data_IF_303062213422
#
_entry.id   IF_303062213422
#
_cell.length_a   1.000
_cell.length_b   1.000
_cell.length_c   1.000
_cell.angle_alpha   90.00
_cell.angle_beta   90.00
_cell.angle_gamma   90.00
#
_symmetry.space_group_name_H-M   'P 1'
#
loop_
_entity.id
_entity.type
_entity.pdbx_description
1 polymer ?
#
# COMPACT_ATOMS: atom_id res chain seq x y z
N UNK A 1 -6.23 24.75 29.01
CA UNK A 1 -6.80 23.73 29.16
C UNK A 1 -6.09 22.78 28.14
N UNK A 2 -5.58 21.75 28.55
CA UNK A 2 -4.63 20.41 27.52
C UNK A 2 -5.64 19.75 26.87
N UNK A 3 -6.23 20.13 25.50
CA UNK A 3 -6.85 19.32 24.78
C UNK A 3 -6.53 18.26 24.25
N UNK A 4 -7.09 17.15 25.00
CA UNK A 4 -7.19 15.29 24.73
C UNK A 4 -6.94 15.23 23.33
N UNK A 5 -5.84 14.91 22.52
CA UNK A 5 -6.32 14.22 21.21
C UNK A 5 -6.82 13.25 21.22
N UNK A 6 -7.98 13.19 20.47
CA UNK A 6 -8.91 12.28 20.16
C UNK A 6 -8.42 11.01 19.78
N UNK A 7 -8.77 9.99 20.60
CA UNK A 7 -7.75 8.73 20.83
C UNK A 7 -8.76 8.33 18.98
N UNK A 8 -8.02 7.79 18.16
CA UNK A 8 -8.48 6.96 17.10
C UNK A 8 -9.14 5.67 17.47
N UNK A 9 -9.85 5.06 16.67
CA UNK A 9 -11.01 3.50 16.42
C UNK A 9 -9.63 2.87 16.91
N UNK A 10 -9.85 2.14 17.78
CA UNK A 10 -9.51 0.55 17.46
C UNK A 10 -9.41 -0.54 17.13
N UNK A 11 -10.61 -0.49 16.27
CA UNK A 11 -11.21 -1.51 15.58
C UNK A 11 -12.41 -0.63 14.43
N UNK A 12 -12.49 -1.20 13.23
CA UNK A 12 -13.66 -0.71 12.50
C UNK A 12 -13.83 -1.75 10.93
N UNK A 13 -14.67 -1.76 10.44
CA UNK A 13 -14.85 -2.63 8.81
C UNK A 13 -14.14 -1.59 8.04
N UNK A 14 -13.39 -0.76 7.89
CA UNK A 14 -12.40 -0.58 7.13
C UNK A 14 -11.24 -0.39 7.93
N UNK A 15 -10.01 -0.58 7.44
CA UNK A 15 -8.97 -0.92 7.89
C UNK A 15 -7.65 -0.32 6.86
N UNK A 16 -6.88 0.31 7.12
CA UNK A 16 -5.92 0.74 6.20
C UNK A 16 -4.24 1.54 7.15
N UNK A 17 -3.18 0.94 6.44
CA UNK A 17 -1.69 1.52 6.66
C UNK A 17 -1.40 2.17 5.57
N UNK A 18 -0.41 2.62 5.50
CA UNK A 18 0.18 3.50 4.70
C UNK A 18 2.02 3.04 4.79
N UNK A 19 2.62 2.24 3.85
CA UNK A 19 3.88 2.11 3.22
C UNK A 19 5.02 3.13 2.66
N UNK A 20 5.79 3.51 3.29
CA UNK A 20 6.32 4.98 2.66
C UNK A 20 8.47 4.01 2.50
N UNK A 21 8.17 2.57 2.43
CA UNK A 21 9.62 2.15 2.46
C UNK A 21 10.61 2.25 1.28
N UNK A 22 9.64 2.74 -0.33
CA UNK A 22 10.55 2.90 -1.20
C UNK A 22 10.75 4.64 -1.03
N UNK A 23 10.17 5.22 -0.10
CA UNK A 23 10.31 6.85 -0.11
C UNK A 23 11.42 7.74 0.95
N UNK A 24 11.59 6.55 2.04
CA UNK A 24 12.25 7.00 3.50
C UNK A 24 13.19 5.97 3.38
N UNK A 25 14.60 6.26 3.37
CA UNK A 25 15.38 5.69 3.48
C UNK A 25 15.52 4.99 5.36
N UNK A 26 16.22 3.99 5.47
CA UNK A 26 16.60 3.99 6.53
C UNK A 26 17.33 4.08 8.38
N UNK A 27 18.16 5.41 7.33
CA UNK A 27 18.79 5.96 7.59
C UNK A 27 17.89 6.84 8.05
N UNK A 28 16.82 7.81 7.36
CA UNK A 28 16.17 8.37 8.33
C UNK A 28 15.12 7.86 9.38
N UNK A 29 14.78 6.67 9.47
CA UNK A 29 13.88 6.01 10.12
C UNK A 29 14.64 5.88 11.44
N UNK A 30 15.87 5.20 11.44
CA UNK A 30 16.03 4.83 12.51
C UNK A 30 16.61 6.51 13.49
N UNK A 31 16.10 7.40 13.35
CA UNK A 31 16.05 9.03 13.89
C UNK A 31 14.58 8.99 14.95
N UNK A 32 13.47 8.11 14.55
CA UNK A 32 12.36 8.12 14.73
C UNK A 32 11.84 9.44 13.78
N UNK A 33 10.93 8.67 12.67
CA UNK A 33 10.02 9.44 12.01
C UNK A 33 9.03 9.89 12.06
N UNK A 34 8.84 10.76 12.21
CA UNK A 34 7.11 11.21 12.79
C UNK A 34 6.31 11.38 11.38
N UNK A 35 4.60 11.54 11.98
CA UNK A 35 3.80 11.57 10.69
C UNK A 35 2.80 12.35 11.32
N UNK A 36 1.72 12.76 10.94
CA UNK A 36 0.40 13.62 11.06
C UNK A 36 -0.57 12.58 9.97
N UNK A 37 -1.84 12.26 11.08
CA UNK A 37 -2.90 11.50 10.32
C UNK A 37 -3.77 12.74 9.94
N UNK A 38 -4.42 12.99 8.92
CA UNK A 38 -5.60 14.05 9.01
C UNK A 38 -6.56 13.26 8.63
N UNK A 39 -7.87 13.28 9.22
CA UNK A 39 -9.11 12.51 8.88
C UNK A 39 -10.35 13.61 8.67
N UNK A 40 -10.46 14.16 7.13
CA UNK A 40 -11.05 15.41 6.53
C UNK A 40 -12.38 15.10 6.95
N UNK A 41 -13.01 13.88 7.13
CA UNK A 41 -14.70 13.39 7.41
C UNK A 41 -14.91 13.79 8.71
N UNK A 42 -14.40 13.06 9.63
CA UNK A 42 -13.90 12.66 10.96
C UNK A 42 -13.90 14.27 12.02
N UNK A 43 -12.83 15.24 11.16
CA UNK A 43 -12.37 16.07 11.37
C UNK A 43 -11.32 16.18 12.53
N UNK A 44 -10.39 15.18 12.42
CA UNK A 44 -9.62 14.65 13.44
C UNK A 44 -8.18 14.88 12.63
N UNK A 45 -7.63 14.82 14.18
CA UNK A 45 -5.69 14.47 13.72
C UNK A 45 -5.18 13.81 14.87
N UNK A 46 -4.34 13.29 14.50
CA UNK A 46 -2.97 12.73 15.42
C UNK A 46 -1.44 12.74 15.01
N UNK A 47 -0.78 12.62 15.52
CA UNK A 47 0.90 12.61 15.34
C UNK A 47 1.05 10.96 16.01
N UNK A 48 1.75 10.30 14.63
CA UNK A 48 2.64 9.31 15.14
C UNK A 48 3.50 8.98 14.44
N UNK A 49 4.63 7.71 15.01
CA UNK A 49 5.92 7.55 14.32
C UNK A 49 5.67 6.24 12.96
N UNK A 50 6.93 6.40 12.39
CA UNK A 50 6.71 5.16 11.69
C UNK A 50 6.90 4.03 11.67
N UNK A 51 7.19 3.20 12.02
CA UNK A 51 8.17 1.80 12.15
C UNK A 51 9.14 1.63 11.80
N UNK A 52 9.52 0.62 11.92
CA UNK A 52 11.12 0.19 11.22
C UNK A 52 11.03 -0.22 9.83
N UNK A 53 9.77 -0.65 9.35
CA UNK A 53 9.84 -0.81 7.68
C UNK A 53 8.99 0.46 7.14
N UNK A 54 9.13 1.74 7.78
CA UNK A 54 8.55 2.70 7.42
C UNK A 54 7.18 2.58 7.18
N UNK A 55 6.26 1.95 7.78
CA UNK A 55 4.25 2.10 8.13
C UNK A 55 4.00 2.72 9.18
N UNK A 56 3.05 3.05 8.90
CA UNK A 56 2.09 3.51 9.56
C UNK A 56 1.17 2.77 10.65
N UNK A 57 0.90 3.19 11.85
CA UNK A 57 0.44 2.50 12.67
C UNK A 57 -1.31 2.54 11.56
N UNK A 58 -2.13 0.88 12.20
CA UNK A 58 -2.96 1.22 11.84
C UNK A 58 -4.42 1.82 11.65
N UNK A 59 -4.69 2.43 10.68
CA UNK A 59 -5.97 3.60 10.72
C UNK A 59 -7.18 3.00 10.36
N UNK A 60 -8.68 2.71 11.94
CA UNK A 60 -9.55 2.17 11.26
C UNK A 60 -11.13 2.99 11.00
N UNK A 61 -11.80 2.70 10.88
CA UNK A 61 -12.97 3.32 10.81
C UNK A 61 -14.13 2.95 10.46
N UNK A 62 -15.38 2.64 10.77
CA UNK A 62 -16.59 2.54 10.42
C UNK A 62 -16.98 2.55 8.65
N UNK A 63 -16.77 3.79 8.12
CA UNK A 63 -17.07 4.40 7.11
C UNK A 63 -15.39 4.52 6.05
N UNK A 64 -15.35 5.12 4.95
CA UNK A 64 -14.43 4.90 3.84
C UNK A 64 -13.73 6.07 4.32
N UNK A 65 -13.46 6.86 5.17
CA UNK A 65 -12.92 8.09 5.63
C UNK A 65 -11.80 8.40 4.33
N UNK A 66 -11.85 9.71 4.31
CA UNK A 66 -11.00 10.66 3.35
C UNK A 66 -9.71 11.06 4.34
N UNK A 67 -8.81 10.09 4.07
CA UNK A 67 -7.51 10.65 5.07
C UNK A 67 -6.14 11.33 3.98
N UNK A 68 -5.69 11.88 4.96
CA UNK A 68 -4.41 12.65 4.49
C UNK A 68 -3.17 12.10 5.38
N UNK A 69 -2.33 12.14 4.64
CA UNK A 69 -1.04 11.78 5.54
C UNK A 69 0.30 12.77 5.26
N UNK A 70 0.61 13.46 6.16
CA UNK A 70 2.00 14.43 6.39
C UNK A 70 2.67 13.86 6.77
N UNK A 71 3.63 13.65 5.92
CA UNK A 71 5.17 13.31 6.62
C UNK A 71 5.89 14.42 7.40
N UNK A 72 6.15 14.40 8.67
CA UNK A 72 6.64 15.70 9.34
C UNK A 72 8.29 15.49 9.50
N UNK A 73 9.05 14.52 9.26
CA UNK A 73 10.20 14.06 9.46
C UNK A 73 11.16 13.79 11.14
N UNK A 74 12.07 14.49 11.12
CA UNK A 74 12.81 13.85 12.33
C UNK A 74 12.11 14.84 13.89
N UNK A 75 12.21 14.62 15.05
CA UNK A 75 11.76 15.04 16.06
C UNK A 75 12.76 16.10 16.43
N UNK A 76 12.49 17.22 16.40
CA UNK A 76 12.71 18.96 17.42
C UNK A 76 14.16 19.21 17.54
N UNK A 77 15.03 18.49 17.55
CA UNK A 77 16.64 18.81 18.04
C UNK A 77 17.61 18.44 16.65
N UNK A 78 17.11 18.17 15.26
CA UNK A 78 17.46 18.50 14.03
C UNK A 78 16.47 19.45 12.94
N UNK A 79 16.96 20.84 12.69
CA UNK A 79 16.57 21.81 11.91
C UNK A 79 16.71 21.40 10.44
N UNK A 80 16.77 19.81 10.07
CA UNK A 80 17.12 19.77 8.89
C UNK A 80 16.03 19.02 8.22
N UNK A 81 15.33 20.46 7.61
CA UNK A 81 14.26 20.19 6.42
C UNK A 81 14.35 18.60 5.83
N UNK A 82 13.12 18.21 5.76
CA UNK A 82 13.14 16.78 4.85
C UNK A 82 13.48 17.30 3.10
N UNK A 83 14.49 16.72 2.69
CA UNK A 83 15.09 17.37 1.40
C UNK A 83 14.43 15.63 0.73
N UNK A 84 13.45 15.80 -0.08
CA UNK A 84 12.40 15.49 -0.82
C UNK A 84 13.31 15.02 -2.38
N UNK A 85 14.15 13.96 -2.74
CA UNK A 85 15.00 13.86 -3.93
C UNK A 85 14.16 13.31 -4.99
N UNK A 86 13.21 14.50 -6.01
CA UNK A 86 12.96 14.00 -6.93
C UNK A 86 13.77 13.27 -7.71
N UNK A 87 13.36 11.83 -8.21
CA UNK A 87 14.25 10.77 -8.86
C UNK A 87 13.57 11.07 -10.74
N UNK A 88 14.15 11.33 -11.39
CA UNK A 88 13.79 11.47 -12.61
C UNK A 88 13.77 9.52 -13.22
N UNK A 89 12.67 9.06 -13.89
CA UNK A 89 12.30 8.00 -14.31
C UNK A 89 12.33 7.82 -15.45
N UNK A 90 13.49 7.89 -16.24
CA UNK A 90 14.03 7.20 -17.62
C UNK A 90 12.85 6.62 -18.10
N UNK A 91 11.61 6.78 -18.81
CA UNK A 91 10.46 5.91 -19.61
C UNK A 91 10.87 5.61 -20.41
N UNK A 92 12.51 5.92 -20.94
CA UNK A 92 13.23 5.07 -22.20
C UNK A 92 14.03 4.10 -22.09
N UNK A 93 14.59 3.46 -20.88
CA UNK A 93 15.18 2.54 -20.23
C UNK A 93 13.99 1.45 -20.18
N UNK A 94 13.58 0.93 -21.36
CA UNK A 94 13.26 -0.96 -21.64
C UNK A 94 14.61 -1.68 -21.73
N UNK A 95 14.50 -1.58 -20.08
CA UNK A 95 15.32 -2.94 -20.04
C UNK A 95 14.82 -3.75 -18.80
N UNK A 96 13.62 -4.84 -19.52
CA UNK A 96 12.60 -5.78 -19.37
C UNK A 96 13.24 -6.70 -18.34
N UNK A 97 11.95 -8.09 -18.49
CA UNK A 97 10.33 -8.43 -19.28
C UNK A 97 9.55 -8.00 -17.58
N UNK A 98 8.47 -7.39 -18.36
CA UNK A 98 6.72 -7.91 -17.87
C UNK A 98 6.99 -7.98 -16.40
N UNK A 99 6.31 -7.17 -15.89
CA UNK A 99 5.78 -7.62 -14.31
C UNK A 99 4.74 -8.84 -14.41
N UNK A 100 5.58 -10.10 -14.98
CA UNK A 100 4.78 -11.37 -14.52
C UNK A 100 4.20 -11.39 -13.00
N UNK A 101 3.24 -10.57 -12.63
CA UNK A 101 2.60 -10.91 -11.42
C UNK A 101 2.17 -12.11 -11.40
N UNK A 102 2.60 -12.44 -10.32
CA UNK A 102 2.40 -13.77 -9.37
C UNK A 102 0.76 -14.73 -10.27
N UNK A 103 1.21 -15.46 -10.75
CA UNK A 103 0.58 -16.32 -11.96
C UNK A 103 1.66 -17.08 -12.90
N UNK A 104 3.03 -17.43 -12.01
CA UNK A 104 4.36 -18.44 -12.77
C UNK A 104 3.51 -20.20 -12.25
N UNK A 105 2.54 -20.08 -13.71
CA UNK A 105 3.02 -22.01 -13.20
C UNK A 105 3.95 -22.69 -13.95
N UNK A 106 4.89 -23.14 -13.40
CA UNK A 106 6.21 -24.20 -13.86
C UNK A 106 5.55 -25.23 -15.14
N UNK A 107 6.76 -24.75 -15.63
CA UNK A 107 7.32 -25.38 -17.03
C UNK A 107 6.86 -27.00 -17.28
N UNK A 108 6.51 -26.95 -18.03
CA UNK A 108 5.87 -28.28 -18.76
C UNK A 108 6.56 -28.21 -20.37
N UNK A 109 7.30 -29.05 -20.92
CA UNK A 109 7.41 -29.00 -22.23
C UNK A 109 6.68 -29.48 -22.91
N UNK A 110 5.61 -28.87 -23.77
CA UNK A 110 5.08 -29.87 -24.50
C UNK A 110 4.92 -29.68 -26.38
N UNK A 111 5.76 -30.63 -27.02
CA UNK A 111 6.33 -30.77 -28.38
C UNK A 111 4.34 -31.13 -28.70
N UNK A 112 3.69 -30.93 -29.44
CA UNK A 112 3.11 -31.55 -30.23
C UNK A 112 2.31 -30.13 -31.70
N UNK A 113 2.72 -31.24 -32.09
CA UNK A 113 2.01 -31.11 -34.11
C UNK A 113 0.87 -31.24 -33.69
N UNK A 114 -0.25 -30.56 -34.25
CA UNK A 114 -1.43 -30.87 -35.46
C UNK A 114 -2.76 -30.76 -33.84
N UNK A 115 -3.88 -30.23 -34.91
CA UNK A 115 -5.29 -30.33 -35.29
C UNK A 115 -5.97 -29.71 -34.27
N UNK A 116 -6.71 -28.53 -34.73
CA UNK A 116 -8.00 -27.75 -34.58
C UNK A 116 -8.91 -28.33 -33.96
N UNK A 117 -9.98 -27.53 -32.93
CA UNK A 117 -11.30 -27.14 -33.23
C UNK A 117 -11.94 -27.38 -31.86
N UNK A 118 -12.86 -26.68 -31.27
CA UNK A 118 -14.07 -26.53 -30.77
C UNK A 118 -14.08 -27.04 -29.22
N UNK A 119 -13.50 -26.62 -27.97
CA UNK A 119 -14.16 -26.39 -26.70
C UNK A 119 -14.90 -25.26 -26.65
N UNK A 120 -16.28 -25.19 -27.01
CA UNK A 120 -17.43 -23.91 -26.68
C UNK A 120 -17.44 -24.39 -25.19
N UNK A 121 -16.36 -24.22 -24.09
CA UNK A 121 -17.02 -24.59 -22.57
C UNK A 121 -18.17 -24.08 -22.14
N UNK A 122 -19.09 -25.05 -22.14
CA UNK A 122 -20.03 -24.46 -21.49
C UNK A 122 -20.31 -24.14 -20.31
N UNK A 123 -20.01 -22.80 -19.94
CA UNK A 123 -19.58 -22.06 -19.16
C UNK A 123 -21.51 -22.03 -18.22
N UNK A 124 -22.51 -22.18 -18.42
CA UNK A 124 -23.54 -22.82 -17.97
C UNK A 124 -23.40 -23.93 -16.94
N UNK A 125 -22.86 -24.78 -17.21
CA UNK A 125 -22.65 -26.25 -16.24
C UNK A 125 -21.97 -25.75 -15.26
N UNK A 126 -21.10 -25.12 -15.71
CA UNK A 126 -20.27 -24.46 -14.56
C UNK A 126 -21.00 -23.81 -13.52
N UNK A 127 -21.45 -22.31 -13.90
CA UNK A 127 -22.50 -21.78 -13.11
C UNK A 127 -22.95 -22.20 -11.95
N UNK A 128 -23.79 -23.80 -12.69
CA UNK A 128 -24.97 -24.31 -11.98
C UNK A 128 -24.31 -25.22 -10.62
N UNK A 129 -22.98 -25.55 -11.09
CA UNK A 129 -22.09 -26.44 -9.93
C UNK A 129 -22.05 -26.12 -8.97
N UNK A 130 -21.44 -24.30 -8.89
CA UNK A 130 -21.41 -23.75 -7.56
C UNK A 130 -22.69 -23.93 -6.68
N UNK A 131 -23.69 -24.53 -6.54
CA UNK A 131 -24.12 -25.35 -5.62
C UNK A 131 -25.76 -24.44 -5.30
N UNK A 132 -26.67 -25.46 -5.50
CA UNK A 132 -27.95 -25.92 -4.42
C UNK A 132 -27.72 -25.76 -3.20
#
# INVERSE_FOLDING_TARGET
MNTQLAKMPETGIFSRRFDFKDLISQELLAGGFKYKVINKDKKTEFIGTLDQNARTERIFSDNPDNIEILLLGKSDNDSEKLLLIEKEVDHNKTEGPDEVCCGEYDEDNYDKNTENLNEDNDLEADFKSFGI
#
